data_IF_283297080492
#
_entry.id   IF_283297080492
#
_cell.length_a   1.000
_cell.length_b   1.000
_cell.length_c   1.000
_cell.angle_alpha   90.00
_cell.angle_beta   90.00
_cell.angle_gamma   90.00
#
_symmetry.space_group_name_H-M   'P 1'
#
loop_
_entity.id
_entity.type
_entity.pdbx_description
1 polymer ?
#
# COMPACT_ATOMS: atom_id res chain seq x y z
N UNK A 1 21.73 25.26 8.92
CA UNK A 1 21.37 26.12 10.05
C UNK A 1 19.49 25.80 9.79
N UNK A 2 19.15 24.79 10.03
CA UNK A 2 17.65 24.22 9.93
C UNK A 2 17.00 25.74 10.39
N UNK A 3 15.73 26.71 9.96
CA UNK A 3 15.00 27.65 11.13
C UNK A 3 13.39 26.72 11.30
N UNK A 4 13.11 27.54 12.33
CA UNK A 4 11.41 27.16 12.51
C UNK A 4 10.75 28.28 12.40
N UNK A 5 9.49 27.74 11.31
CA UNK A 5 8.32 28.70 10.72
C UNK A 5 7.45 28.23 11.85
N UNK A 6 6.45 29.49 11.92
CA UNK A 6 4.97 29.35 12.53
C UNK A 6 4.55 29.98 11.81
N UNK A 7 3.40 29.65 11.35
CA UNK A 7 2.56 30.13 10.05
C UNK A 7 1.00 29.80 10.37
N UNK A 8 0.27 30.99 10.69
CA UNK A 8 -1.29 31.08 10.84
C UNK A 8 -1.55 32.02 9.85
N UNK A 9 -2.41 31.80 9.13
CA UNK A 9 -3.35 32.51 8.35
C UNK A 9 -2.17 33.64 7.46
N UNK A 10 -1.55 32.55 6.97
CA UNK A 10 -0.50 33.96 6.02
C UNK A 10 0.73 34.69 6.33
N UNK A 11 0.46 34.42 7.88
CA UNK A 11 1.33 35.13 8.70
C UNK A 11 2.46 34.11 9.71
N UNK A 12 3.89 34.47 8.54
CA UNK A 12 5.44 33.62 9.35
C UNK A 12 5.67 34.36 10.07
N UNK A 13 6.11 33.81 11.27
CA UNK A 13 7.58 34.26 12.31
C UNK A 13 8.47 33.01 12.39
N UNK A 14 9.57 33.39 11.99
CA UNK A 14 11.02 32.50 12.13
C UNK A 14 11.41 32.80 13.48
N UNK A 15 11.48 31.85 13.93
CA UNK A 15 11.89 31.62 15.51
C UNK A 15 13.06 31.34 15.45
N UNK A 16 13.86 32.15 15.48
CA UNK A 16 15.52 32.48 15.94
C UNK A 16 16.38 31.48 17.35
N UNK A 17 17.11 30.87 17.24
CA UNK A 17 17.80 31.02 18.55
C UNK A 17 16.60 29.49 19.32
N UNK A 18 16.00 28.46 18.30
CA UNK A 18 15.30 27.63 19.09
C UNK A 18 15.18 26.39 18.55
N UNK A 19 15.02 24.88 19.21
CA UNK A 19 15.12 23.74 18.95
C UNK A 19 13.45 23.61 18.04
N UNK A 20 13.69 23.33 16.99
CA UNK A 20 12.45 23.44 15.62
C UNK A 20 11.84 21.81 16.85
N UNK A 21 12.16 21.08 16.93
CA UNK A 21 12.12 19.32 17.15
C UNK A 21 11.40 19.84 18.63
N UNK A 22 11.87 20.48 19.88
CA UNK A 22 11.28 20.63 20.70
C UNK A 22 9.64 21.43 20.86
N UNK A 23 10.02 22.68 19.71
CA UNK A 23 8.72 23.38 19.72
C UNK A 23 7.64 22.72 19.13
N UNK A 24 7.98 22.06 17.79
CA UNK A 24 6.98 21.00 17.56
C UNK A 24 6.35 19.83 18.48
N UNK A 25 7.38 19.12 19.42
CA UNK A 25 6.90 18.27 19.79
C UNK A 25 5.75 18.55 21.01
N UNK A 26 6.59 19.49 21.60
CA UNK A 26 5.52 20.79 22.38
C UNK A 26 3.70 20.95 21.86
N UNK A 27 4.21 21.44 21.10
CA UNK A 27 3.03 22.21 19.91
C UNK A 27 2.04 20.96 19.89
N UNK A 28 2.80 19.47 19.28
CA UNK A 28 2.01 18.85 19.18
C UNK A 28 1.32 17.70 19.97
N UNK A 29 2.15 17.78 21.24
CA UNK A 29 1.62 17.30 22.93
C UNK A 29 0.31 17.79 23.27
N UNK A 30 0.38 19.55 23.07
CA UNK A 30 -0.54 20.34 23.72
C UNK A 30 -2.19 20.02 22.70
N UNK A 31 -1.93 20.12 21.26
CA UNK A 31 -3.13 19.94 20.33
C UNK A 31 -3.63 18.84 20.46
N UNK A 32 -3.16 17.53 20.85
CA UNK A 32 -3.32 16.41 20.92
C UNK A 32 -3.56 16.02 22.69
N UNK A 33 -3.82 16.90 23.61
CA UNK A 33 -3.70 16.78 24.18
C UNK A 33 -5.12 15.64 24.95
N UNK A 34 -6.15 16.37 24.71
CA UNK A 34 -7.71 15.69 24.99
C UNK A 34 -7.73 14.49 23.84
N UNK A 35 -6.92 14.53 22.59
CA UNK A 35 -7.43 13.59 21.53
C UNK A 35 -7.21 11.72 21.46
N UNK A 36 -7.44 10.89 21.88
CA UNK A 36 -7.38 9.62 22.05
C UNK A 36 -7.79 9.19 20.79
N UNK A 37 -7.81 9.82 19.52
CA UNK A 37 -8.12 9.05 18.36
C UNK A 37 -7.80 10.22 17.31
N UNK A 38 -7.05 10.43 16.18
CA UNK A 38 -5.73 10.93 15.44
C UNK A 38 -6.25 9.45 13.92
N UNK A 39 -7.38 9.90 13.28
CA UNK A 39 -7.82 9.23 12.18
C UNK A 39 -6.71 8.76 11.08
N UNK A 40 -5.97 9.69 10.32
CA UNK A 40 -4.77 9.81 10.02
C UNK A 40 -3.53 10.81 10.04
N UNK A 41 -2.58 10.14 10.17
CA UNK A 41 -0.98 10.88 10.40
C UNK A 41 -0.45 10.66 8.67
N UNK A 42 0.54 11.94 8.18
CA UNK A 42 0.84 11.95 7.31
C UNK A 42 1.89 12.26 7.47
N UNK A 43 2.93 11.58 7.35
CA UNK A 43 4.99 11.62 7.44
C UNK A 43 5.24 12.16 5.96
N UNK A 44 5.53 13.26 5.72
CA UNK A 44 6.41 13.98 4.48
C UNK A 44 7.91 14.00 5.38
N UNK A 45 8.53 13.12 4.59
CA UNK A 45 10.19 13.49 5.01
C UNK A 45 10.90 14.07 4.12
N UNK A 46 12.35 14.61 4.24
CA UNK A 46 12.97 14.99 3.77
C UNK A 46 14.24 13.83 3.39
N UNK A 47 14.72 14.06 1.98
CA UNK A 47 16.02 12.69 1.51
C UNK A 47 17.16 12.40 2.39
N UNK A 48 17.23 13.43 3.53
CA UNK A 48 18.17 13.70 4.75
C UNK A 48 17.52 12.41 5.75
N UNK A 49 18.43 11.91 6.03
CA UNK A 49 18.43 11.39 7.71
C UNK A 49 17.53 11.83 8.51
N UNK A 50 16.39 11.65 9.08
CA UNK A 50 16.30 12.09 10.30
C UNK A 50 16.93 12.62 11.24
N UNK A 51 16.62 13.67 12.31
CA UNK A 51 17.47 13.79 13.62
C UNK A 51 16.80 12.80 14.64
N UNK A 52 18.00 12.11 15.23
CA UNK A 52 18.13 11.46 16.18
C UNK A 52 17.17 11.54 17.38
N UNK A 53 17.29 12.56 17.61
CA UNK A 53 16.86 13.49 18.57
C UNK A 53 14.98 13.63 18.60
N UNK A 54 14.49 14.11 17.46
CA UNK A 54 13.20 14.00 16.48
C UNK A 54 12.85 12.71 16.84
N UNK A 55 13.69 11.45 16.12
CA UNK A 55 12.84 10.30 15.92
C UNK A 55 12.65 9.61 17.34
N UNK A 56 13.89 9.95 18.77
CA UNK A 56 12.94 9.86 20.07
C UNK A 56 12.25 10.59 20.89
N UNK A 57 12.41 11.65 20.43
CA UNK A 57 10.84 12.61 21.00
C UNK A 57 9.74 11.83 20.34
N UNK A 58 9.81 12.09 19.53
CA UNK A 58 8.22 11.71 18.60
C UNK A 58 7.80 10.12 18.83
N UNK A 59 9.02 9.43 18.93
CA UNK A 59 8.27 7.83 19.17
C UNK A 59 8.22 7.95 20.76
N UNK A 60 8.41 8.58 21.33
CA UNK A 60 8.31 9.11 22.84
C UNK A 60 6.20 9.53 23.46
N UNK A 61 6.35 10.25 22.60
CA UNK A 61 4.86 11.08 22.14
C UNK A 61 4.13 9.85 21.68
N UNK A 62 4.06 8.98 20.61
CA UNK A 62 3.20 8.44 19.76
C UNK A 62 3.02 7.33 20.48
N UNK A 63 4.20 6.16 21.16
CA UNK A 63 4.13 5.24 22.59
C UNK A 63 3.41 5.43 23.75
N UNK A 64 3.13 7.04 24.58
CA UNK A 64 2.43 7.25 25.98
C UNK A 64 1.51 7.89 25.24
N UNK A 65 0.91 8.04 23.82
CA UNK A 65 -0.51 8.68 23.73
C UNK A 65 -1.74 7.48 23.12
N UNK A 66 -0.32 6.82 22.63
CA UNK A 66 -1.41 5.13 22.04
C UNK A 66 -2.58 5.81 21.01
N UNK A 67 -2.28 6.69 20.15
CA UNK A 67 -3.76 6.87 19.31
C UNK A 67 -4.06 5.89 18.45
N UNK A 68 -5.55 5.64 18.25
CA UNK A 68 -6.25 5.08 17.43
C UNK A 68 -6.11 6.06 16.09
N UNK A 69 -5.42 4.93 15.28
CA UNK A 69 -5.05 5.71 13.65
C UNK A 69 -5.73 4.49 13.02
N UNK A 70 -6.44 5.20 11.70
CA UNK A 70 -6.56 4.02 10.87
C UNK A 70 -6.10 4.24 9.85
N UNK A 71 -5.19 5.78 9.20
CA UNK A 71 -4.55 5.25 8.03
C UNK A 71 -3.47 6.28 8.38
N UNK A 72 -1.73 5.51 7.66
CA UNK A 72 -0.95 6.09 7.48
C UNK A 72 -0.55 6.67 5.98
N UNK A 73 0.16 7.40 6.20
CA UNK A 73 0.74 8.08 4.78
C UNK A 73 2.20 7.95 5.17
N UNK A 74 3.14 7.92 4.16
CA UNK A 74 4.61 8.24 4.44
C UNK A 74 4.93 8.27 2.92
N UNK A 75 5.77 9.87 2.70
CA UNK A 75 6.63 9.87 1.70
C UNK A 75 7.90 9.86 2.18
N UNK A 76 8.78 9.03 1.63
CA UNK A 76 10.13 8.20 2.19
C UNK A 76 10.34 7.75 0.92
N UNK A 77 12.09 8.09 0.94
CA UNK A 77 13.50 7.46 0.53
C UNK A 77 13.79 6.07 0.38
N UNK A 78 13.80 5.73 2.12
CA UNK A 78 13.68 4.29 2.20
C UNK A 78 12.98 3.94 3.39
N UNK A 79 13.29 2.59 3.35
CA UNK A 79 12.58 2.07 5.06
C UNK A 79 12.84 1.97 5.63
N UNK A 80 14.41 2.97 6.13
CA UNK A 80 14.70 3.63 7.43
C UNK A 80 13.39 4.60 7.87
N UNK A 81 13.13 5.15 7.16
CA UNK A 81 12.05 6.31 7.59
C UNK A 81 10.78 5.73 8.07
N UNK A 82 10.50 4.37 7.86
CA UNK A 82 9.08 3.71 7.61
C UNK A 82 9.24 3.10 9.50
N UNK A 83 10.06 2.36 9.33
CA UNK A 83 10.76 1.11 10.88
C UNK A 83 10.32 1.63 12.33
N UNK A 84 10.97 2.95 11.86
CA UNK A 84 10.80 4.18 13.59
C UNK A 84 9.42 4.98 14.10
N UNK A 85 8.66 4.38 13.10
CA UNK A 85 7.22 4.87 13.38
C UNK A 85 6.32 3.83 13.28
N UNK A 86 6.42 2.90 12.28
CA UNK A 86 4.54 2.21 11.77
C UNK A 86 4.61 1.26 13.26
N UNK A 87 5.57 0.89 13.52
CA UNK A 87 5.46 0.00 15.23
C UNK A 87 4.61 0.68 16.32
N UNK A 88 4.49 1.77 16.11
CA UNK A 88 4.26 2.60 17.02
C UNK A 88 2.47 2.64 17.32
N UNK A 89 2.11 2.08 16.57
CA UNK A 89 0.59 2.49 15.97
C UNK A 89 -0.06 1.13 16.54
N UNK A 90 -1.56 1.42 16.74
CA UNK A 90 -2.40 0.27 17.29
C UNK A 90 -2.50 -0.87 16.06
N UNK A 91 -1.98 -1.70 15.51
CA UNK A 91 -2.34 -2.72 14.54
C UNK A 91 -3.50 -3.50 14.68
N UNK A 92 -4.58 -3.12 15.60
CA UNK A 92 -5.98 -3.49 15.38
C UNK A 92 -6.56 -2.15 15.33
N UNK A 93 -6.29 -1.12 15.42
CA UNK A 93 -6.54 0.20 14.58
C UNK A 93 -6.88 0.83 13.71
N UNK A 94 -5.32 0.60 12.66
CA UNK A 94 -4.63 0.86 11.71
C UNK A 94 -5.26 -0.24 10.83
N UNK A 95 -5.95 0.23 9.38
CA UNK A 95 -6.44 -0.10 8.23
C UNK A 95 -6.18 0.41 7.18
N UNK A 96 -5.31 1.40 7.06
CA UNK A 96 -4.74 1.51 5.74
C UNK A 96 -2.95 2.03 5.67
N UNK A 97 -2.42 1.97 4.48
CA UNK A 97 -1.08 2.32 4.61
C UNK A 97 -0.79 2.59 2.94
N UNK A 98 -0.35 3.69 2.87
CA UNK A 98 0.16 4.37 1.45
C UNK A 98 1.90 4.80 1.94
N UNK A 99 2.64 4.28 0.98
CA UNK A 99 3.75 4.38 0.79
C UNK A 99 4.05 5.13 -0.29
N UNK A 100 4.77 6.20 -0.63
CA UNK A 100 5.27 6.79 -1.59
C UNK A 100 6.76 7.15 -1.56
N UNK A 101 7.39 6.87 -2.67
CA UNK A 101 8.45 7.32 -2.72
C UNK A 101 8.99 8.80 -3.73
N UNK A 102 9.82 9.39 -2.76
CA UNK A 102 10.19 10.82 -2.50
C UNK A 102 10.54 11.32 -3.86
N UNK A 103 11.83 10.85 -4.53
CA UNK A 103 11.90 11.24 -5.85
C UNK A 103 11.37 10.49 -6.58
N UNK A 104 10.50 9.76 -6.63
CA UNK A 104 9.58 9.40 -8.07
C UNK A 104 10.54 8.52 -8.70
N UNK A 105 11.70 7.87 -8.39
CA UNK A 105 12.42 7.34 -8.90
C UNK A 105 12.40 5.28 -9.41
N UNK A 106 11.35 4.89 -8.66
CA UNK A 106 11.05 3.87 -8.92
C UNK A 106 12.46 2.69 -8.97
N UNK A 107 12.57 3.60 -7.11
CA UNK A 107 13.51 2.52 -6.47
C UNK A 107 12.94 1.25 -5.68
N UNK A 108 13.85 -0.02 -4.85
CA UNK A 108 13.03 -1.26 -4.32
C UNK A 108 12.82 -0.26 -3.00
N UNK A 109 11.30 -0.77 -2.22
CA UNK A 109 11.36 -0.79 -1.16
C UNK A 109 11.73 -2.34 -0.28
N UNK A 110 12.68 -1.87 0.31
CA UNK A 110 13.11 -3.11 1.47
C UNK A 110 11.76 -3.77 2.60
N UNK A 111 11.34 -4.85 2.18
CA UNK A 111 10.08 -4.89 3.05
C UNK A 111 10.53 -6.06 3.68
N UNK A 112 11.56 -6.79 3.80
CA UNK A 112 11.83 -7.88 4.65
C UNK A 112 11.66 -7.52 6.18
N UNK A 113 11.86 -6.27 7.00
CA UNK A 113 11.25 -6.16 8.42
C UNK A 113 9.84 -5.58 8.24
N UNK A 114 9.44 -4.75 7.25
CA UNK A 114 7.93 -4.79 7.31
C UNK A 114 6.87 -5.62 7.51
N UNK A 115 7.59 -6.49 6.72
CA UNK A 115 6.57 -8.29 6.38
C UNK A 115 5.63 -8.82 7.61
N UNK A 116 7.19 -8.71 8.48
CA UNK A 116 6.94 -9.35 9.97
C UNK A 116 6.36 -8.59 10.80
N UNK A 117 6.18 -7.44 10.59
CA UNK A 117 4.85 -6.58 12.11
C UNK A 117 4.26 -6.92 12.14
N UNK A 118 3.27 -6.96 13.02
CA UNK A 118 1.95 -6.97 13.41
C UNK A 118 1.04 -5.97 12.80
N UNK A 119 1.89 -4.65 12.76
CA UNK A 119 0.62 -3.51 11.57
C UNK A 119 0.59 -3.97 10.21
N UNK A 120 1.19 -4.62 9.69
CA UNK A 120 1.48 -5.10 8.18
C UNK A 120 0.52 -6.15 8.34
N UNK A 121 0.79 -7.12 9.55
CA UNK A 121 -0.32 -8.43 9.05
C UNK A 121 -1.57 -8.17 9.17
N UNK A 122 -2.19 -6.97 9.96
CA UNK A 122 -3.45 -6.64 10.43
C UNK A 122 -4.11 -5.22 9.42
N UNK A 123 -3.38 -5.09 8.35
CA UNK A 123 -3.68 -4.36 7.29
C UNK A 123 -5.05 -4.73 6.35
N UNK A 124 -5.64 -4.06 6.05
CA UNK A 124 -6.81 -4.28 5.27
C UNK A 124 -6.56 -3.14 3.87
N UNK A 125 -5.67 -2.36 3.71
CA UNK A 125 -5.33 -1.67 2.16
C UNK A 125 -4.36 -1.54 2.27
N UNK A 126 -3.38 -1.44 1.13
CA UNK A 126 -2.01 -0.97 1.09
C UNK A 126 -2.15 0.35 -0.23
N UNK A 127 -1.32 0.64 -0.70
CA UNK A 127 -0.92 1.59 -1.45
C UNK A 127 0.70 1.77 -2.06
N UNK A 128 1.33 1.41 -2.64
CA UNK A 128 3.05 1.44 -2.50
C UNK A 128 3.15 2.10 -3.95
N UNK A 129 3.60 3.47 -4.21
CA UNK A 129 3.73 4.44 -5.19
C UNK A 129 5.13 4.46 -5.58
N UNK A 130 5.72 4.45 -6.32
CA UNK A 130 6.71 5.01 -7.09
C UNK A 130 7.64 4.14 -6.56
N UNK A 131 7.64 2.98 -5.58
CA UNK A 131 8.64 1.65 -5.25
C UNK A 131 8.28 1.04 -6.27
N UNK A 132 9.38 0.36 -6.33
CA UNK A 132 9.17 -1.66 -6.67
C UNK A 132 9.28 -2.51 -5.51
N UNK A 133 8.50 -3.50 -5.24
CA UNK A 133 8.75 -4.60 -4.23
C UNK A 133 9.07 -5.79 -4.67
N UNK A 134 9.95 -6.80 -3.69
CA UNK A 134 10.60 -7.87 -4.59
C UNK A 134 9.55 -8.93 -4.60
N UNK A 135 8.46 -9.05 -3.93
CA UNK A 135 8.07 -10.57 -3.41
C UNK A 135 6.53 -9.51 -3.51
N UNK A 136 5.78 -10.33 -4.09
CA UNK A 136 3.91 -10.35 -4.42
C UNK A 136 3.56 -11.13 -3.49
N UNK A 137 4.05 -11.96 -2.92
CA UNK A 137 3.27 -13.39 -1.88
C UNK A 137 3.00 -12.10 -0.63
N UNK A 138 3.38 -11.58 -0.36
CA UNK A 138 2.92 -10.72 1.01
C UNK A 138 2.04 -9.84 1.04
N UNK A 139 1.34 -9.59 0.09
CA UNK A 139 0.07 -9.05 -0.66
C UNK A 139 -0.92 -9.80 -0.41
N UNK A 140 -0.86 -10.95 0.16
CA UNK A 140 -2.07 -12.06 -0.12
C UNK A 140 -2.97 -11.75 1.01
N UNK A 141 -2.88 -11.66 2.25
CA UNK A 141 -3.83 -11.55 3.41
C UNK A 141 -4.44 -10.30 2.80
N UNK A 142 -4.37 -8.93 2.27
CA UNK A 142 -4.78 -7.73 2.31
C UNK A 142 -6.48 -8.26 1.63
N UNK A 143 -7.23 -6.93 1.72
CA UNK A 143 -8.42 -6.79 1.13
C UNK A 143 -8.58 -6.02 -0.34
N UNK A 144 -7.49 -5.26 -0.14
CA UNK A 144 -7.62 -3.92 -1.58
C UNK A 144 -5.84 -3.65 -1.67
N UNK A 145 -5.43 -3.74 -2.70
CA UNK A 145 -4.52 -2.76 -2.89
C UNK A 145 -3.46 -2.20 -4.03
N UNK A 146 -2.15 -1.84 -4.19
CA UNK A 146 -1.89 -1.93 -5.20
C UNK A 146 -0.05 -1.15 -5.14
N UNK A 147 0.59 -2.46 -5.79
CA UNK A 147 1.89 -2.32 -5.54
C UNK A 147 3.00 -2.43 -7.12
N UNK A 148 4.14 -1.58 -7.30
CA UNK A 148 4.60 -2.48 -8.58
C UNK A 148 5.56 -3.29 -7.66
N UNK A 149 5.75 -4.43 -8.32
CA UNK A 149 6.65 -5.21 -7.72
C UNK A 149 7.88 -5.23 -8.98
N UNK A 150 8.77 -6.36 -8.41
CA UNK A 150 10.22 -5.70 -9.72
C UNK A 150 10.24 -7.23 -10.63
N UNK A 151 9.35 -7.97 -10.44
CA UNK A 151 9.35 -8.96 -11.41
C UNK A 151 8.36 -10.12 -10.56
N UNK A 152 7.54 -10.66 -11.66
CA UNK A 152 6.27 -11.35 -11.52
C UNK A 152 6.38 -12.93 -12.30
N UNK A 153 7.17 -13.76 -11.41
CA UNK A 153 7.08 -15.10 -12.10
C UNK A 153 6.15 -15.27 -12.46
N UNK A 154 6.18 -16.77 -12.92
CA UNK A 154 4.79 -17.98 -13.47
C UNK A 154 4.58 -18.57 -11.60
N UNK A 155 5.52 -18.13 -11.04
CA UNK A 155 5.33 -19.02 -9.55
C UNK A 155 4.72 -18.05 -8.80
N UNK A 156 5.23 -17.08 -8.73
CA UNK A 156 4.41 -15.73 -8.03
C UNK A 156 3.10 -15.83 -8.77
N UNK A 157 2.83 -15.86 -10.19
CA UNK A 157 1.16 -15.58 -10.75
C UNK A 157 0.45 -16.85 -9.93
N UNK A 158 0.93 -18.25 -10.01
CA UNK A 158 0.19 -18.93 -9.43
C UNK A 158 0.01 -19.67 -7.89
N UNK A 159 0.95 -18.36 -7.08
CA UNK A 159 0.76 -18.07 -5.65
C UNK A 159 -0.15 -17.11 -5.22
N UNK A 160 0.11 -16.09 -5.93
CA UNK A 160 -1.44 -15.29 -6.36
C UNK A 160 -2.72 -15.86 -6.65
N UNK A 161 -3.04 -16.71 -7.65
CA UNK A 161 -3.99 -17.44 -7.96
C UNK A 161 -4.06 -17.66 -6.83
N UNK A 162 -4.05 -19.37 -6.41
CA UNK A 162 -4.08 -19.69 -5.17
C UNK A 162 -4.57 -19.49 -3.98
N UNK A 163 -4.07 -18.49 -3.86
CA UNK A 163 -4.14 -17.51 -2.34
C UNK A 163 -5.20 -16.82 -2.42
N UNK A 164 -5.22 -16.07 -3.74
CA UNK A 164 -6.92 -15.47 -3.83
C UNK A 164 -8.09 -15.55 -4.15
N UNK A 165 -7.86 -16.68 -4.97
CA UNK A 165 -9.34 -18.05 -4.95
C UNK A 165 -9.93 -18.26 -3.62
N UNK A 166 -9.03 -18.56 -2.56
CA UNK A 166 -9.57 -18.79 -1.38
C UNK A 166 -9.21 -17.57 -0.41
N UNK A 167 -9.56 -16.51 -0.92
CA UNK A 167 -9.12 -14.99 0.11
C UNK A 167 -10.96 -15.20 0.09
N UNK A 168 -11.32 -14.68 1.51
CA UNK A 168 -12.47 -14.63 1.79
C UNK A 168 -12.56 -12.48 1.60
N UNK A 169 -11.68 -12.40 1.77
CA UNK A 169 -11.75 -10.55 2.05
C UNK A 169 -11.18 -10.04 1.16
N UNK A 170 -10.61 -10.56 0.02
CA UNK A 170 -10.21 -9.79 -1.25
C UNK A 170 -11.29 -9.15 -1.62
N UNK A 171 -10.86 -8.10 -2.20
CA UNK A 171 -12.11 -7.05 -3.20
C UNK A 171 -11.25 -6.98 -4.31
N UNK A 172 -9.95 -6.33 -4.18
CA UNK A 172 -9.17 -5.71 -5.64
C UNK A 172 -7.86 -5.26 -5.39
N UNK A 173 -6.57 -6.51 -5.91
CA UNK A 173 -4.92 -6.61 -6.09
C UNK A 173 -4.58 -5.92 -7.55
N UNK A 174 -4.28 -4.57 -7.14
CA UNK A 174 -3.53 -4.30 -8.74
C UNK A 174 -1.58 -4.57 -8.62
N UNK A 175 -1.37 -5.08 -9.60
CA UNK A 175 0.22 -5.29 -9.45
C UNK A 175 1.07 -4.63 -10.53
N UNK A 176 1.65 -3.44 -10.75
CA UNK A 176 2.55 -3.06 -12.30
C UNK A 176 3.72 -4.01 -11.97
N UNK A 177 3.87 -4.39 -13.47
CA UNK A 177 4.93 -5.86 -13.62
C UNK A 177 6.02 -5.18 -14.77
N UNK A 178 7.21 -5.60 -14.83
CA UNK A 178 7.48 -5.12 -16.13
C UNK A 178 7.30 -5.96 -17.45
N UNK A 179 7.12 -5.00 -18.48
CA UNK A 179 6.46 -5.10 -20.25
C UNK A 179 7.11 -6.60 -20.07
N UNK A 180 8.66 -7.17 -20.14
CA UNK A 180 8.76 -8.22 -20.53
C UNK A 180 8.14 -9.70 -20.38
N UNK A 181 7.65 -9.42 -18.91
CA UNK A 181 6.71 -10.64 -18.63
C UNK A 181 5.48 -11.03 -18.57
N UNK A 182 4.70 -10.03 -19.38
CA UNK A 182 3.83 -10.09 -20.17
C UNK A 182 2.71 -10.91 -20.80
N UNK A 183 4.27 -11.70 -21.75
CA UNK A 183 3.89 -12.69 -22.26
C UNK A 183 3.85 -13.72 -21.32
N UNK A 184 4.86 -14.34 -20.17
CA UNK A 184 4.79 -15.13 -19.26
C UNK A 184 3.44 -15.42 -18.80
N UNK A 185 2.96 -14.00 -17.76
CA UNK A 185 1.63 -14.30 -17.61
C UNK A 185 0.25 -14.37 -17.93
N UNK A 186 0.99 -14.19 -19.73
CA UNK A 186 -0.51 -14.67 -20.31
C UNK A 186 -0.51 -16.02 -20.14
N UNK A 187 1.11 -16.56 -20.59
CA UNK A 187 0.71 -18.41 -21.04
C UNK A 187 0.71 -19.38 -19.83
N UNK A 188 1.14 -18.54 -18.25
CA UNK A 188 0.89 -19.26 -16.89
C UNK A 188 -0.95 -19.30 -17.26
N UNK A 189 -1.68 -18.32 -17.44
CA UNK A 189 -2.97 -17.75 -16.70
C UNK A 189 -3.57 -18.71 -18.41
N UNK A 190 -3.28 -19.42 -19.89
CA UNK A 190 -3.79 -19.65 -20.40
C UNK A 190 -4.01 -19.44 -21.29
N UNK A 191 -5.10 -20.22 -22.41
CA UNK A 191 -5.71 -19.47 -23.47
C UNK A 191 -7.12 -19.06 -23.55
N UNK A 192 -7.78 -19.37 -22.79
CA UNK A 192 -9.41 -19.16 -22.34
C UNK A 192 -9.93 -17.71 -21.88
N UNK A 193 -8.86 -17.00 -22.06
CA UNK A 193 -9.00 -15.22 -22.42
C UNK A 193 -10.49 -14.59 -22.67
N UNK A 194 -10.83 -13.57 -22.34
CA UNK A 194 -12.23 -12.85 -22.78
C UNK A 194 -11.26 -12.26 -23.25
N UNK A 195 -11.33 -11.37 -24.49
CA UNK A 195 -10.59 -9.44 -25.05
C UNK A 195 -11.77 -9.28 -24.41
N UNK A 196 -11.69 -8.05 -23.87
CA UNK A 196 -12.24 -6.71 -23.98
C UNK A 196 -11.96 -5.54 -23.76
N UNK A 197 -12.96 -4.64 -24.53
CA UNK A 197 -12.40 -3.26 -24.19
C UNK A 197 -12.81 -2.77 -22.81
N UNK A 198 -12.69 -2.98 -21.74
CA UNK A 198 -13.03 -2.51 -20.32
C UNK A 198 -13.12 -1.36 -19.98
N UNK A 199 -12.42 -0.09 -20.87
CA UNK A 199 -12.00 0.85 -20.13
C UNK A 199 -12.03 1.74 -21.79
N UNK A 200 -12.89 2.86 -22.07
CA UNK A 200 -13.26 3.82 -22.82
C UNK A 200 -11.70 4.32 -22.94
N UNK A 201 -11.42 5.32 -21.52
CA UNK A 201 -10.39 5.79 -21.39
C UNK A 201 -9.10 5.50 -21.87
N UNK A 202 -8.94 4.00 -21.53
CA UNK A 202 -7.56 3.76 -22.25
C UNK A 202 -6.90 3.21 -23.29
N UNK A 203 -8.30 3.13 -23.93
CA UNK A 203 -8.25 2.33 -25.32
C UNK A 203 -7.52 0.65 -25.58
N UNK A 204 -7.25 0.34 -24.62
CA UNK A 204 -6.05 -0.87 -24.27
C UNK A 204 -6.84 -2.19 -24.46
N UNK A 205 -7.14 -3.09 -24.96
CA UNK A 205 -7.03 -4.33 -25.10
C UNK A 205 -6.55 -5.36 -23.66
N UNK A 206 -8.30 -5.61 -23.18
CA UNK A 206 -7.90 -6.40 -21.83
C UNK A 206 -8.13 -7.68 -22.23
N UNK A 207 -7.14 -8.53 -21.34
CA UNK A 207 -7.43 -10.24 -21.17
C UNK A 207 -7.70 -10.49 -20.04
N UNK A 208 -9.05 -11.38 -19.84
CA UNK A 208 -9.46 -11.50 -18.57
C UNK A 208 -9.95 -12.98 -18.35
N UNK A 209 -9.52 -13.71 -17.43
CA UNK A 209 -9.77 -15.08 -16.90
C UNK A 209 -10.92 -14.69 -15.62
N UNK A 210 -11.19 -15.53 -15.63
CA UNK A 210 -12.29 -15.50 -14.68
C UNK A 210 -12.20 -17.23 -14.07
N UNK A 211 -11.79 -17.63 -12.30
CA UNK A 211 -11.71 -18.56 -11.99
C UNK A 211 -12.61 -18.96 -10.59
N UNK A 212 -13.13 -20.24 -10.59
CA UNK A 212 -14.03 -20.32 -9.47
C UNK A 212 -13.10 -20.06 -8.24
N UNK A 213 -13.76 -19.70 -7.07
CA UNK A 213 -13.63 -19.52 -5.95
C UNK A 213 -14.02 -20.83 -5.23
N UNK A 214 -13.22 -21.67 -4.66
CA UNK A 214 -14.20 -22.99 -3.74
C UNK A 214 -14.87 -22.98 -2.73
N UNK A 215 -14.54 -21.58 -2.35
CA UNK A 215 -15.27 -21.52 -0.88
C UNK A 215 -16.76 -19.98 -1.08
N UNK A 216 -16.89 -20.27 -1.96
CA UNK A 216 -17.64 -18.92 -2.24
C UNK A 216 -18.80 -19.22 -3.46
N UNK A 217 -19.50 -19.86 -3.66
CA UNK A 217 -20.51 -19.92 -5.26
C UNK A 217 -20.89 -18.85 -6.04
N UNK A 218 -20.93 -17.55 -4.83
CA UNK A 218 -22.01 -16.28 -5.77
C UNK A 218 -20.39 -15.54 -5.92
N UNK A 219 -19.37 -15.95 -6.05
CA UNK A 219 -18.00 -15.08 -6.34
C UNK A 219 -17.59 -15.75 -7.67
N UNK A 220 -16.31 -15.08 -8.38
CA UNK A 220 -15.36 -15.83 -8.80
C UNK A 220 -13.99 -14.36 -8.99
N UNK A 221 -13.01 -14.92 -8.97
CA UNK A 221 -11.56 -14.36 -8.89
C UNK A 221 -11.48 -14.22 -10.70
N UNK A 222 -12.07 -12.86 -10.78
CA UNK A 222 -11.71 -12.19 -12.24
C UNK A 222 -10.10 -11.50 -12.16
N UNK A 223 -9.31 -12.06 -13.17
CA UNK A 223 -7.88 -11.58 -13.84
C UNK A 223 -7.87 -10.93 -14.73
N UNK A 224 -7.45 -9.52 -15.00
CA UNK A 224 -7.51 -9.04 -15.99
C UNK A 224 -6.08 -8.55 -16.18
N UNK A 225 -5.11 -8.51 -17.15
CA UNK A 225 -4.08 -8.45 -17.76
C UNK A 225 -4.05 -7.28 -19.22
N UNK A 226 -3.35 -6.07 -18.35
CA UNK A 226 -2.62 -5.10 -19.09
C UNK A 226 -1.84 -5.05 -19.49
N UNK A 227 -1.03 -4.04 -19.97
CA UNK A 227 0.55 -3.89 -21.29
C UNK A 227 1.12 -3.69 -19.62
N UNK A 228 1.31 -3.06 -18.34
CA UNK A 228 1.90 -2.84 -17.23
C UNK A 228 1.41 -3.45 -15.94
N UNK A 229 0.41 -3.98 -16.24
CA UNK A 229 0.02 -4.47 -14.81
C UNK A 229 -1.05 -5.34 -14.81
N UNK A 230 -1.76 -6.17 -13.65
CA UNK A 230 -2.51 -7.18 -13.48
C UNK A 230 -3.28 -6.93 -12.29
N UNK A 231 -4.44 -7.07 -12.79
CA UNK A 231 -6.10 -6.58 -11.78
C UNK A 231 -6.50 -8.26 -11.04
N UNK A 232 -6.43 -8.61 -9.96
CA UNK A 232 -7.13 -9.17 -9.16
C UNK A 232 -8.38 -8.61 -8.54
N UNK A 233 -9.75 -9.51 -8.98
CA UNK A 233 -10.60 -8.49 -8.93
C UNK A 233 -11.67 -10.20 -8.00
N UNK A 234 -12.51 -9.80 -7.19
CA UNK A 234 -13.55 -10.64 -6.61
C UNK A 234 -15.14 -10.17 -6.63
N UNK A 235 -15.46 -10.71 -7.57
CA UNK A 235 -16.47 -10.24 -8.62
C UNK A 235 -17.49 -11.16 -8.00
N UNK A 236 -18.76 -10.80 -8.22
CA UNK A 236 -20.00 -11.18 -7.61
C UNK A 236 -20.58 -11.94 -9.26
N UNK A 237 -20.93 -13.39 -8.95
CA UNK A 237 -21.00 -13.55 -10.35
C UNK A 237 -22.64 -13.38 -11.04
N UNK A 238 -23.26 -12.80 -9.92
CA UNK A 238 -24.55 -11.69 -10.49
C UNK A 238 -24.38 -10.58 -11.96
N UNK A 239 -23.18 -10.42 -11.85
CA UNK A 239 -22.29 -9.54 -12.21
C UNK A 239 -21.59 -9.79 -14.21
N UNK A 240 -21.89 -11.32 -14.16
CA UNK A 240 -21.14 -12.57 -15.45
C UNK A 240 -22.86 -12.29 -15.96
N UNK A 241 -22.07 -12.63 -17.46
CA UNK A 241 -22.87 -13.19 -18.65
C UNK A 241 -22.85 -14.66 -18.44
N UNK A 242 -24.14 -15.14 -18.88
CA UNK A 242 -24.02 -16.72 -18.69
C UNK A 242 -23.08 -17.43 -19.85
N UNK A 243 -22.67 -16.91 -20.24
CA UNK A 243 -22.32 -17.46 -21.78
C UNK A 243 -20.42 -17.59 -21.05
N UNK A 244 -20.05 -16.99 -20.57
CA UNK A 244 -18.57 -16.94 -19.85
C UNK A 244 -17.87 -18.05 -19.31
N UNK A 245 -16.95 -18.72 -19.73
CA UNK A 245 -16.54 -19.88 -19.10
C UNK A 245 -15.25 -19.49 -17.73
N UNK A 246 -15.79 -20.30 -16.97
CA UNK A 246 -15.25 -20.00 -15.81
C UNK A 246 -14.18 -21.36 -15.70
N UNK A 247 -12.99 -21.23 -14.79
CA UNK A 247 -11.83 -22.15 -14.75
C UNK A 247 -12.08 -22.86 -13.75
N UNK A 248 -12.19 -24.01 -13.41
CA UNK A 248 -11.74 -24.60 -11.91
C UNK A 248 -10.66 -24.51 -11.16
#
# INVERSE_FOLDING_TARGET
MFKCFREYEKRGKILKDTDFVDIFCQDFQILTENSKTIPCFLFYFEPYRLPEEFILKFQNILKNRNFKTAHLHFEVYDTSQILPFLPLFDAQFLKSLTVVEGHRMRTTLDMEEIKDLEQWKKLEEVRIENFTVGDSKIFTHLTMGSACVSTMTADDLNHLLQSFRHSRNLSKMKFEFPVSEKRQIVETLGDDYIEDIDNPDIHEWTRQWLFRMPNDENYVLKVEVYSLFVVFTRLERKYLSADRIVKE
#
